data_IF_076038819525
#
_entry.id   IF_076038819525
#
_cell.length_a   1.000
_cell.length_b   1.000
_cell.length_c   1.000
_cell.angle_alpha   90.00
_cell.angle_beta   90.00
_cell.angle_gamma   90.00
#
_symmetry.space_group_name_H-M   'P 1'
#
loop_
_entity.id
_entity.type
_entity.pdbx_description
1 polymer ?
#
# COMPACT_ATOMS: atom_id res chain seq x y z
N UNK A 1 -9.14 12.12 9.86
CA UNK A 1 -9.58 11.27 9.47
C UNK A 1 -10.73 10.86 9.91
N UNK A 2 -11.70 11.16 11.00
CA UNK A 2 -12.60 10.74 11.74
C UNK A 2 -14.38 11.11 10.28
N UNK A 3 -14.90 9.63 9.75
CA UNK A 3 -16.02 9.95 9.01
C UNK A 3 -14.96 9.65 7.58
N UNK A 4 -13.99 9.38 7.15
CA UNK A 4 -13.45 9.39 6.06
C UNK A 4 -13.29 8.21 5.74
N UNK A 5 -13.00 7.94 3.92
CA UNK A 5 -13.02 6.70 3.88
C UNK A 5 -12.09 5.61 3.95
N UNK A 6 -12.00 4.31 4.09
CA UNK A 6 -11.39 3.13 4.56
C UNK A 6 -10.51 2.75 3.34
N UNK A 7 -9.33 3.08 2.95
CA UNK A 7 -8.50 2.79 1.91
C UNK A 7 -8.92 2.21 0.51
N UNK A 8 -9.95 1.76 0.32
CA UNK A 8 -10.72 1.13 -0.61
C UNK A 8 -10.32 1.52 -2.29
N UNK A 9 -10.10 2.55 -2.44
CA UNK A 9 -9.93 3.38 -3.57
C UNK A 9 -8.41 2.97 -3.82
N UNK A 10 -7.78 2.31 -3.00
CA UNK A 10 -6.32 1.78 -3.73
C UNK A 10 -6.29 0.21 -3.34
N UNK A 11 -6.82 -0.21 -2.98
CA UNK A 11 -6.89 -1.41 -1.98
C UNK A 11 -6.75 -2.46 -3.44
N UNK A 12 -7.57 -2.55 -4.12
CA UNK A 12 -7.17 -3.44 -5.46
C UNK A 12 -5.86 -3.22 -6.08
N UNK A 13 -5.28 -2.44 -6.28
CA UNK A 13 -4.22 -1.91 -6.80
C UNK A 13 -2.79 -2.87 -6.03
N UNK A 14 -3.17 -2.92 -4.35
CA UNK A 14 -2.02 -3.83 -3.64
C UNK A 14 -1.71 -5.25 -4.58
N UNK A 15 -2.25 -5.58 -5.64
CA UNK A 15 -1.78 -7.13 -6.30
C UNK A 15 -1.88 -7.08 -7.72
N UNK A 16 -2.46 -5.91 -7.82
CA UNK A 16 -1.76 -5.43 -9.50
C UNK A 16 -1.15 -3.93 -10.16
N UNK A 17 -0.33 -3.48 -8.94
CA UNK A 17 0.50 -2.39 -9.42
C UNK A 17 1.90 -2.90 -9.76
N UNK A 18 2.27 -4.39 -10.16
CA UNK A 18 3.32 -4.29 -10.99
C UNK A 18 2.67 -5.32 -12.26
N UNK A 19 3.58 -5.05 -13.63
CA UNK A 19 3.26 -5.31 -14.93
C UNK A 19 3.11 -6.66 -14.94
N UNK A 20 4.41 -7.81 -14.46
CA UNK A 20 3.94 -9.39 -14.34
C UNK A 20 3.87 -10.15 -12.79
N UNK A 21 4.71 -9.09 -12.08
CA UNK A 21 5.31 -9.84 -10.35
C UNK A 21 4.23 -10.00 -9.67
N UNK A 22 2.96 -9.48 -9.32
CA UNK A 22 1.95 -9.92 -8.44
C UNK A 22 0.96 -10.57 -8.97
N UNK A 23 0.95 -11.02 -10.41
CA UNK A 23 -0.34 -11.94 -10.74
C UNK A 23 0.27 -13.42 -10.47
N UNK A 24 -0.77 -14.16 -9.51
CA UNK A 24 -0.29 -15.34 -9.31
C UNK A 24 -0.77 -16.09 -10.56
N UNK A 25 0.10 -17.20 -10.71
CA UNK A 25 0.48 -17.75 -12.06
C UNK A 25 -0.77 -18.78 -12.18
N UNK A 26 -1.81 -18.94 -13.36
CA UNK A 26 -1.92 -18.28 -14.67
C UNK A 26 -2.25 -16.58 -14.79
N UNK A 27 -2.53 -16.18 -14.41
CA UNK A 27 -3.37 -14.99 -14.10
C UNK A 27 -2.18 -13.68 -14.60
N UNK A 28 -2.64 -12.63 -15.38
CA UNK A 28 -2.16 -11.46 -16.08
C UNK A 28 -3.02 -10.21 -16.67
N UNK A 29 -2.03 -8.98 -16.30
CA UNK A 29 -3.21 -7.91 -16.62
C UNK A 29 -3.95 -7.94 -17.52
N UNK A 30 -4.35 -8.78 -18.47
CA UNK A 30 -5.19 -8.74 -19.64
C UNK A 30 -6.49 -9.53 -19.06
N UNK A 31 -6.49 -10.01 -17.96
CA UNK A 31 -7.27 -11.04 -16.93
C UNK A 31 -7.79 -10.07 -16.07
N UNK A 32 -7.11 -8.91 -15.17
CA UNK A 32 -7.54 -8.16 -14.92
C UNK A 32 -8.40 -6.78 -15.55
N UNK A 33 -7.65 -6.69 -16.78
CA UNK A 33 -8.72 -5.48 -17.60
C UNK A 33 -9.95 -6.84 -18.09
N UNK A 34 -10.08 -7.69 -18.26
CA UNK A 34 -11.21 -8.37 -18.64
C UNK A 34 -12.57 -8.92 -17.33
N UNK A 35 -11.73 -8.70 -16.35
CA UNK A 35 -12.54 -8.85 -15.32
C UNK A 35 -13.06 -7.25 -14.74
N UNK A 36 -12.38 -6.35 -14.27
CA UNK A 36 -12.88 -5.16 -14.66
C UNK A 36 -13.93 -4.61 -15.28
N UNK A 37 -13.60 -4.76 -16.86
CA UNK A 37 -14.58 -4.45 -17.61
C UNK A 37 -16.17 -5.05 -17.73
N UNK A 38 -16.28 -6.71 -16.98
CA UNK A 38 -16.94 -7.38 -16.86
C UNK A 38 -17.77 -6.95 -15.68
N UNK A 39 -16.95 -6.39 -14.59
CA UNK A 39 -17.76 -6.10 -13.29
C UNK A 39 -18.10 -4.71 -13.46
N UNK A 40 -17.77 -3.91 -14.19
CA UNK A 40 -18.04 -2.12 -14.66
C UNK A 40 -19.40 -2.60 -15.16
N UNK A 41 -19.53 -3.63 -15.95
CA UNK A 41 -21.35 -3.53 -16.53
C UNK A 41 -21.79 -3.48 -15.82
N UNK A 42 -21.52 -4.72 -14.76
CA UNK A 42 -22.62 -5.23 -13.78
C UNK A 42 -22.90 -4.84 -12.19
N UNK A 43 -21.76 -3.72 -11.79
CA UNK A 43 -21.92 -3.21 -10.49
C UNK A 43 -21.22 -1.92 -11.00
N UNK A 44 -21.66 -0.60 -11.46
CA UNK A 44 -20.94 -0.09 -12.24
C UNK A 44 -20.66 1.56 -11.22
N UNK A 45 -21.76 1.60 -10.33
CA UNK A 45 -21.24 2.29 -9.17
C UNK A 45 -19.97 1.81 -7.69
N UNK A 46 -20.28 0.87 -8.14
CA UNK A 46 -18.78 0.13 -7.11
C UNK A 46 -17.77 0.31 -8.32
N UNK A 47 -17.59 -0.32 -9.18
CA UNK A 47 -16.48 -0.25 -9.87
C UNK A 47 -16.13 1.04 -10.06
N UNK A 48 -16.75 1.95 -9.92
CA UNK A 48 -16.77 3.43 -9.90
C UNK A 48 -15.77 4.03 -8.73
N UNK A 49 -16.23 3.19 -7.81
CA UNK A 49 -15.84 3.74 -6.43
C UNK A 49 -14.56 3.20 -5.97
N UNK A 50 -14.11 1.74 -6.54
CA UNK A 50 -13.04 0.99 -6.45
C UNK A 50 -11.58 1.07 -7.26
N UNK A 51 -12.08 1.84 -8.35
CA UNK A 51 -11.09 1.94 -9.34
C UNK A 51 -11.36 2.99 -10.67
N UNK A 52 -11.93 3.36 -10.54
CA UNK A 52 -12.28 4.13 -12.15
C UNK A 52 -12.04 5.95 -11.57
N UNK A 53 -12.46 5.96 -10.87
CA UNK A 53 -11.37 7.36 -10.05
C UNK A 53 -10.00 7.39 -9.65
N UNK A 54 -9.79 6.00 -8.95
CA UNK A 54 -8.15 5.94 -9.12
C UNK A 54 -7.28 6.10 -10.43
N UNK A 55 -7.88 5.44 -11.35
CA UNK A 55 -7.48 5.49 -12.27
C UNK A 55 -7.43 6.31 -13.07
N UNK A 56 -8.39 7.20 -12.85
CA UNK A 56 -8.70 8.83 -13.65
C UNK A 56 -7.54 9.55 -13.10
N UNK A 57 -7.17 9.78 -11.82
CA UNK A 57 -5.73 10.19 -10.76
C UNK A 57 -4.65 9.81 -11.54
N UNK A 58 -4.13 8.46 -11.22
CA UNK A 58 -2.87 8.01 -12.01
C UNK A 58 -3.21 8.67 -13.58
N UNK A 59 -3.96 8.73 -14.54
CA UNK A 59 -4.07 9.07 -15.48
C UNK A 59 -3.79 10.39 -15.84
N UNK A 60 -3.85 11.47 -14.32
CA UNK A 60 -4.50 12.62 -14.93
C UNK A 60 -5.58 13.51 -15.52
N UNK A 61 -6.64 12.47 -15.46
CA UNK A 61 -7.87 13.06 -15.93
C UNK A 61 -9.12 12.90 -15.42
N UNK A 62 -10.13 13.23 -15.70
CA UNK A 62 -11.62 13.23 -14.62
C UNK A 62 -12.88 13.00 -15.73
N UNK A 63 -13.71 11.79 -14.78
CA UNK A 63 -15.02 11.89 -15.32
C UNK A 63 -14.73 10.76 -16.50
N UNK A 64 -13.61 10.01 -16.47
CA UNK A 64 -13.88 8.93 -18.19
C UNK A 64 -14.16 7.62 -17.05
N UNK A 65 -14.87 6.89 -17.94
CA UNK A 65 -15.50 5.43 -17.81
C UNK A 65 -14.12 4.69 -17.87
N UNK A 66 -13.78 3.30 -17.17
CA UNK A 66 -13.14 2.59 -17.70
C UNK A 66 -12.48 2.18 -19.12
N UNK A 67 -13.89 2.17 -20.04
CA UNK A 67 -13.55 2.53 -21.30
C UNK A 67 -12.58 3.16 -22.21
N UNK A 68 -13.04 4.60 -21.79
CA UNK A 68 -12.22 5.66 -22.15
C UNK A 68 -11.15 5.99 -21.43
N UNK A 69 -10.97 5.21 -20.22
CA UNK A 69 -9.49 5.37 -19.95
C UNK A 69 -8.62 4.18 -20.36
N UNK A 70 -9.08 3.23 -20.63
CA UNK A 70 -8.30 2.61 -21.62
C UNK A 70 -7.82 2.81 -23.11
N UNK A 71 -8.60 3.34 -23.39
CA UNK A 71 -8.49 3.75 -24.83
C UNK A 71 -7.54 5.42 -24.59
N UNK A 72 -7.73 6.41 -23.84
CA UNK A 72 -6.98 7.17 -23.36
C UNK A 72 -5.38 6.87 -22.76
N UNK A 73 -5.15 6.11 -22.71
CA UNK A 73 -4.04 5.82 -21.91
C UNK A 73 -3.02 5.16 -22.92
N UNK A 74 -3.75 4.46 -23.67
CA UNK A 74 -2.83 4.11 -25.00
C UNK A 74 -2.62 5.04 -26.59
N UNK A 75 -3.87 6.05 -26.55
CA UNK A 75 -3.30 7.53 -26.95
C UNK A 75 -2.67 8.26 -26.33
N UNK A 76 -2.03 8.29 -25.28
CA UNK A 76 -0.79 8.72 -24.55
C UNK A 76 0.16 7.95 -24.56
N UNK A 77 0.35 6.74 -25.13
CA UNK A 77 1.25 5.51 -25.42
C UNK A 77 1.59 5.16 -23.89
N UNK A 78 0.94 5.10 -23.23
CA UNK A 78 0.87 3.92 -21.81
C UNK A 78 0.03 2.92 -22.02
N UNK A 79 0.68 2.27 -21.94
CA UNK A 79 -0.09 0.62 -21.74
C UNK A 79 -1.08 0.58 -20.76
N UNK A 80 -2.12 -0.23 -20.45
CA UNK A 80 -2.88 -0.35 -19.35
C UNK A 80 -2.56 -0.93 -18.26
N UNK A 81 -1.51 -2.30 -18.06
CA UNK A 81 -0.39 -2.57 -17.27
C UNK A 81 0.54 -1.58 -16.35
N UNK A 82 0.71 -0.37 -17.47
CA UNK A 82 1.80 0.62 -17.09
C UNK A 82 1.35 1.51 -16.61
N UNK A 83 -0.29 1.74 -16.64
CA UNK A 83 -1.38 3.21 -15.52
C UNK A 83 -1.39 1.96 -14.47
N UNK A 84 -1.69 1.02 -14.22
CA UNK A 84 -1.74 0.49 -13.44
C UNK A 84 -0.83 0.47 -12.04
N UNK A 85 0.45 0.60 -12.43
CA UNK A 85 1.81 0.70 -11.53
C UNK A 85 1.95 1.94 -11.13
N UNK A 86 1.22 3.05 -11.75
CA UNK A 86 1.62 4.35 -11.14
C UNK A 86 1.44 4.11 -9.42
N UNK A 87 1.90 4.84 -8.94
CA UNK A 87 2.05 5.09 -7.43
C UNK A 87 0.58 5.50 -6.92
N UNK A 88 -0.02 5.20 -6.00
CA UNK A 88 -0.88 5.59 -4.63
C UNK A 88 -0.11 6.73 -4.35
N UNK A 89 -0.76 8.14 -4.24
CA UNK A 89 0.11 9.63 -3.76
C UNK A 89 -0.60 9.85 -2.49
N UNK A 90 -0.32 10.01 -1.49
CA UNK A 90 -1.17 10.57 -0.28
C UNK A 90 -1.64 11.71 0.03
N UNK A 91 -1.40 12.58 -1.16
CA UNK A 91 -1.86 14.07 -1.28
C UNK A 91 -3.15 13.73 -1.90
N UNK A 92 -3.85 12.45 -2.55
CA UNK A 92 -5.11 12.14 -3.52
C UNK A 92 -5.94 12.09 -2.63
N UNK A 93 -7.20 13.30 -2.87
CA UNK A 93 -7.96 13.15 -2.23
C UNK A 93 -9.03 12.86 -3.46
N UNK A 94 -9.98 11.99 -2.79
CA UNK A 94 -11.15 11.11 -3.62
C UNK A 94 -12.55 11.89 -3.19
N UNK A 95 -13.83 11.51 -4.08
CA UNK A 95 -15.06 12.28 -4.31
C UNK A 95 -15.27 12.16 -3.02
N UNK A 96 -15.41 11.13 -2.41
CA UNK A 96 -15.89 10.76 -1.13
C UNK A 96 -14.89 11.38 0.22
N UNK A 97 -13.83 11.90 -0.32
CA UNK A 97 -12.61 11.91 0.23
C UNK A 97 -11.27 11.81 0.59
N UNK A 98 -10.47 12.03 1.68
CA UNK A 98 -9.29 11.36 1.80
C UNK A 98 -9.45 9.83 2.20
N UNK A 99 -9.07 9.12 1.41
CA UNK A 99 -8.51 7.64 1.75
C UNK A 99 -7.39 7.13 2.20
N UNK A 100 -7.33 6.19 3.42
CA UNK A 100 -5.95 5.25 3.53
C UNK A 100 -6.17 4.23 4.19
N UNK A 101 -5.70 3.11 4.43
CA UNK A 101 -5.55 2.35 5.07
C UNK A 101 -4.89 2.21 6.37
N UNK A 102 -5.45 1.39 7.03
CA UNK A 102 -4.92 1.54 8.68
C UNK A 102 -3.07 1.48 9.28
N UNK A 103 -2.66 1.05 7.81
CA UNK A 103 -1.29 1.61 8.05
C UNK A 103 -0.59 3.13 7.62
N UNK A 104 -1.57 3.18 6.24
CA UNK A 104 -1.11 4.28 5.93
C UNK A 104 -1.57 5.46 6.59
N UNK A 105 -2.38 5.31 7.09
CA UNK A 105 -2.83 6.41 8.11
C UNK A 105 -2.13 6.35 9.69
N UNK A 106 -1.35 5.26 9.35
CA UNK A 106 0.13 5.64 11.39
C UNK A 106 1.24 6.34 10.40
N UNK A 107 1.43 5.56 9.28
CA UNK A 107 2.65 6.27 8.74
C UNK A 107 2.88 7.57 8.16
N UNK A 108 1.20 8.32 8.05
CA UNK A 108 1.26 9.88 7.31
C UNK A 108 0.91 10.31 9.22
N UNK A 109 1.15 9.91 10.23
CA UNK A 109 1.55 10.54 11.28
C UNK A 109 2.84 10.80 11.42
N UNK A 110 3.54 9.14 11.47
CA UNK A 110 4.88 9.29 11.41
C UNK A 110 5.90 10.40 10.09
N UNK A 111 5.29 10.30 9.39
CA UNK A 111 5.74 11.37 8.30
C UNK A 111 5.38 12.88 8.70
N UNK A 112 4.33 13.42 9.29
CA UNK A 112 4.32 14.70 9.83
C UNK A 112 4.99 14.74 10.94
N UNK A 113 5.10 14.08 12.31
CA UNK A 113 6.31 13.64 13.19
C UNK A 113 8.08 14.01 12.43
N UNK A 114 7.99 14.22 11.49
CA UNK A 114 8.99 14.12 10.72
C UNK A 114 10.21 12.59 10.64
N UNK A 115 9.67 11.87 10.99
CA UNK A 115 10.30 10.44 11.12
C UNK A 115 10.96 9.96 9.88
N UNK A 116 10.58 10.39 8.59
CA UNK A 116 10.90 10.66 7.11
C UNK A 116 11.86 11.46 6.78
N UNK A 117 11.94 12.48 7.66
CA UNK A 117 12.80 13.37 6.79
C UNK A 117 14.32 13.19 7.06
N UNK A 118 15.25 13.29 6.30
CA UNK A 118 15.23 14.37 5.02
C UNK A 118 13.78 13.65 3.48
N UNK A 119 13.58 13.36 3.34
CA UNK A 119 12.94 12.23 2.27
C UNK A 119 11.52 12.18 2.46
N UNK A 120 11.20 12.59 3.03
CA UNK A 120 9.74 12.99 3.73
C UNK A 120 8.52 12.93 1.93
N UNK A 121 9.07 14.05 1.18
CA UNK A 121 8.44 13.92 -0.34
C UNK A 121 8.70 13.63 -1.28
N UNK A 122 9.73 12.02 -0.67
CA UNK A 122 10.00 11.14 -2.59
C UNK A 122 9.34 9.85 -1.34
N UNK A 123 8.57 9.70 -0.35
CA UNK A 123 7.77 8.72 0.32
C UNK A 123 6.32 8.80 0.01
N UNK A 124 5.59 7.71 -0.44
CA UNK A 124 4.03 7.56 -0.35
C UNK A 124 3.91 6.62 0.34
N UNK A 125 3.27 6.96 1.80
CA UNK A 125 2.75 5.79 2.22
C UNK A 125 1.80 5.08 2.00
N UNK A 126 1.05 5.52 1.08
CA UNK A 126 -0.45 4.61 0.50
C UNK A 126 0.19 3.36 0.04
N UNK A 127 1.46 3.46 -0.13
CA UNK A 127 2.22 2.22 -0.75
C UNK A 127 2.35 0.98 0.28
N UNK A 128 2.50 1.41 1.39
CA UNK A 128 2.98 0.48 2.53
C UNK A 128 2.27 -0.51 2.77
N UNK A 129 3.09 -1.38 3.12
CA UNK A 129 1.88 -2.53 3.59
C UNK A 129 2.04 -2.77 5.36
N UNK A 130 1.77 -3.64 6.22
CA UNK A 130 2.12 -3.72 7.64
C UNK A 130 3.24 -4.19 7.85
N UNK A 131 3.74 -5.15 6.61
CA UNK A 131 5.23 -5.54 7.25
C UNK A 131 6.10 -4.80 6.88
N UNK A 132 5.78 -3.41 5.94
CA UNK A 132 6.44 -2.45 5.63
C UNK A 132 6.73 -1.43 6.76
N UNK A 133 5.56 -1.34 7.26
CA UNK A 133 5.37 -0.33 8.58
C UNK A 133 6.21 -0.59 9.75
N UNK A 134 6.08 -2.35 10.27
CA UNK A 134 7.07 -2.72 11.30
C UNK A 134 8.24 -3.46 11.26
N UNK A 135 8.93 -3.38 9.96
CA UNK A 135 10.21 -2.92 9.57
C UNK A 135 11.20 -2.26 9.64
N UNK A 136 10.38 -1.04 9.68
CA UNK A 136 10.82 0.79 9.66
C UNK A 136 12.36 0.73 11.22
N UNK A 137 13.22 1.01 10.53
CA UNK A 137 14.01 1.40 12.06
C UNK A 137 13.83 2.60 13.06
N UNK A 138 12.26 2.82 13.24
CA UNK A 138 11.85 3.73 13.97
C UNK A 138 11.89 4.04 15.26
N UNK A 139 11.70 2.54 15.69
CA UNK A 139 11.38 1.82 16.77
C UNK A 139 12.74 1.67 18.15
N UNK A 140 12.33 1.91 19.46
CA UNK A 140 13.49 1.47 20.27
C UNK A 140 14.50 -0.07 19.98
N UNK A 141 15.34 0.24 19.89
CA UNK A 141 15.92 -0.75 19.72
C UNK A 141 17.05 -1.09 21.15
N UNK A 142 17.17 -0.41 22.00
CA UNK A 142 17.85 -0.88 23.25
C UNK A 142 16.51 -1.18 24.18
N UNK A 143 16.44 -2.46 24.50
CA UNK A 143 15.56 -3.37 25.47
C UNK A 143 15.95 -2.52 26.87
N UNK A 144 16.90 -1.93 27.20
CA UNK A 144 17.05 -1.48 28.64
C UNK A 144 15.87 -0.44 29.16
N UNK A 145 15.75 0.29 28.06
CA UNK A 145 14.79 1.36 27.87
C UNK A 145 13.39 0.68 27.62
N UNK A 146 13.25 -0.45 27.47
CA UNK A 146 11.94 -0.89 27.26
C UNK A 146 11.23 -0.87 28.56
N UNK A 147 9.57 -0.68 28.75
CA UNK A 147 9.11 -0.74 30.47
C UNK A 147 9.49 -2.09 30.91
N UNK A 148 9.55 -1.91 32.32
CA UNK A 148 9.80 -3.16 32.79
C UNK A 148 8.78 -4.38 32.87
N UNK A 149 7.28 -4.29 32.61
CA UNK A 149 6.00 -4.80 32.19
C UNK A 149 6.68 -5.94 30.33
N UNK A 150 7.82 -4.92 30.14
CA UNK A 150 8.03 -5.78 28.80
C UNK A 150 8.70 -7.00 28.72
N UNK A 151 7.89 -8.32 28.11
CA UNK A 151 8.23 -9.70 28.25
C UNK A 151 8.40 -10.20 29.49
N UNK A 152 8.06 -9.47 30.49
CA UNK A 152 8.15 -9.98 32.30
C UNK A 152 7.82 -11.47 32.52
N UNK A 153 6.19 -11.64 31.92
CA UNK A 153 5.96 -13.14 32.23
C UNK A 153 5.86 -13.76 30.78
N UNK A 154 6.98 -13.33 29.97
CA UNK A 154 6.99 -14.21 28.33
C UNK A 154 8.52 -15.14 28.94
N UNK A 155 8.16 -16.33 28.09
CA UNK A 155 9.13 -17.58 28.17
C UNK A 155 10.44 -17.18 27.17
N UNK A 156 10.04 -16.32 26.17
CA UNK A 156 10.57 -15.59 25.34
C UNK A 156 10.65 -14.20 25.45
N UNK A 157 11.96 -13.87 25.08
CA UNK A 157 12.01 -12.26 24.97
C UNK A 157 12.14 -11.57 23.92
N UNK A 158 11.10 -10.70 23.42
CA UNK A 158 10.95 -10.18 22.38
C UNK A 158 11.77 -9.08 22.10
N UNK A 159 11.85 -8.67 20.88
CA UNK A 159 12.53 -7.07 20.87
C UNK A 159 12.00 -5.99 20.85
N UNK A 160 10.24 -6.25 20.84
CA UNK A 160 9.61 -5.52 21.26
C UNK A 160 8.59 -5.66 22.52
N UNK A 161 7.41 -4.86 22.66
CA UNK A 161 6.44 -4.62 23.97
C UNK A 161 5.05 -5.11 22.91
N UNK A 162 4.52 -6.52 23.16
CA UNK A 162 3.40 -6.81 22.84
C UNK A 162 2.40 -6.53 24.02
N UNK A 163 1.30 -5.10 23.95
CA UNK A 163 0.79 -4.91 24.73
C UNK A 163 -0.69 -5.22 24.78
N UNK A 164 -1.15 -6.23 24.01
CA UNK A 164 -2.12 -7.15 24.00
C UNK A 164 -2.29 -8.11 23.03
N UNK A 165 -3.27 -9.12 23.43
CA UNK A 165 -3.31 -10.41 22.71
C UNK A 165 -3.15 -11.68 23.45
N UNK A 166 -3.17 -12.68 23.08
CA UNK A 166 -3.28 -14.00 23.61
C UNK A 166 -2.22 -15.27 22.89
N UNK A 167 -2.11 -14.42 21.95
CA UNK A 167 -1.10 -15.70 20.89
C UNK A 167 0.03 -14.21 20.84
N UNK A 168 1.35 -14.53 20.52
CA UNK A 168 2.87 -14.37 20.34
C UNK A 168 2.82 -14.02 19.08
N UNK A 169 2.56 -12.38 18.40
CA UNK A 169 2.86 -11.89 17.40
C UNK A 169 4.72 -12.18 17.64
N UNK A 170 4.65 -12.88 15.91
CA UNK A 170 6.03 -12.89 15.22
C UNK A 170 6.16 -11.46 14.25
N UNK A 171 7.03 -11.33 14.21
CA UNK A 171 7.64 -9.61 13.19
C UNK A 171 9.24 -9.53 12.90
N UNK A 172 9.22 -10.63 11.68
CA UNK A 172 10.34 -10.85 10.83
C UNK A 172 10.98 -9.57 10.44
N UNK A 173 12.07 -9.48 11.02
CA UNK A 173 12.50 -7.99 10.24
C UNK A 173 12.23 -6.78 11.28
N UNK A 174 11.74 -7.04 12.04
CA UNK A 174 11.31 -5.99 13.13
C UNK A 174 12.23 -5.12 13.23
N UNK A 175 12.13 -3.51 12.96
CA UNK A 175 13.19 -2.44 13.52
C UNK A 175 14.81 -2.79 12.46
N UNK A 176 14.42 -3.39 11.58
CA UNK A 176 15.58 -2.96 10.46
C UNK A 176 15.79 -2.31 9.61
N UNK A 177 15.10 -1.80 9.15
CA UNK A 177 15.03 -1.28 7.75
C UNK A 177 15.01 0.09 7.64
N UNK A 178 16.07 0.80 6.68
CA UNK A 178 16.47 2.16 6.78
C UNK A 178 15.49 2.95 5.94
N UNK A 179 14.41 4.22 6.47
CA UNK A 179 13.91 3.77 5.05
C UNK A 179 14.68 5.08 3.93
N UNK A 180 14.37 4.91 2.48
CA UNK A 180 15.17 5.40 1.36
C UNK A 180 13.52 5.95 -0.05
N UNK A 181 14.21 6.68 -0.55
CA UNK A 181 13.32 7.40 -1.14
C UNK A 181 12.52 6.66 -2.76
N UNK A 182 12.11 6.74 -2.39
CA UNK A 182 10.46 6.04 -3.49
C UNK A 182 10.46 4.46 -2.93
N UNK A 183 10.50 4.52 -1.69
CA UNK A 183 10.39 2.83 -0.98
C UNK A 183 9.22 2.22 -0.96
N UNK A 184 8.81 1.00 -1.67
CA UNK A 184 7.80 0.15 -1.95
C UNK A 184 6.85 0.76 -3.20
N UNK A 185 7.30 1.43 -3.56
CA UNK A 185 6.77 2.16 -4.86
C UNK A 185 6.52 0.62 -6.04
N UNK A 186 7.15 0.06 -6.14
CA UNK A 186 7.72 -1.30 -7.03
C UNK A 186 7.85 -2.66 -6.94
N UNK A 187 7.21 -2.78 -5.84
CA UNK A 187 7.57 -3.77 -5.06
C UNK A 187 6.55 -5.01 -5.17
N UNK A 188 6.94 -6.32 -5.38
CA UNK A 188 5.98 -7.07 -5.78
C UNK A 188 6.11 -8.30 -4.66
N UNK A 189 4.66 -8.76 -4.33
CA UNK A 189 4.02 -9.31 -2.86
C UNK A 189 3.66 -10.28 -3.82
N UNK A 190 3.95 -11.53 -3.89
CA UNK A 190 3.27 -12.81 -4.26
C UNK A 190 3.32 -14.01 -3.06
N UNK A 191 2.26 -14.30 -2.97
CA UNK A 191 1.87 -16.15 -2.34
C UNK A 191 2.59 -16.83 -2.70
N UNK A 192 3.72 -17.57 -1.86
CA UNK A 192 2.60 -17.91 -0.25
C UNK A 192 3.62 -16.82 0.72
N UNK A 193 5.28 -16.89 0.13
CA UNK A 193 5.92 -16.64 1.29
C UNK A 193 6.20 -14.80 1.23
N UNK A 194 5.72 -14.41 0.34
CA UNK A 194 5.84 -12.50 0.07
C UNK A 194 7.20 -12.06 0.69
N UNK A 195 8.23 -12.66 -0.05
CA UNK A 195 9.16 -11.87 -0.06
C UNK A 195 9.57 -11.14 -0.56
N UNK A 196 10.21 -9.72 0.03
CA UNK A 196 10.67 -8.34 -0.67
C UNK A 196 11.57 -8.89 -1.37
N UNK A 197 11.55 -7.88 -2.49
CA UNK A 197 12.72 -8.39 -3.75
C UNK A 197 13.84 -7.46 -3.25
N UNK A 198 15.11 -7.25 -3.94
CA UNK A 198 16.02 -6.77 -3.59
C UNK A 198 15.87 -5.10 -4.15
N UNK A 199 16.40 -4.24 -3.52
CA UNK A 199 15.97 -2.83 -4.08
C UNK A 199 14.61 -2.64 -3.65
N UNK A 200 13.68 -3.64 -3.34
CA UNK A 200 13.14 -3.17 -2.19
C UNK A 200 13.29 -3.20 -0.62
#
# INVERSE_FOLDING_TARGET
>A
MNGKPYGYHNMIFSWIDTISNNYPPPLDAHVVASVMTVWNKLQPDYAASMWTEALNKRLGTKGLDLPEIIVESEKRGMTFDKLLTIPEKDNWVYTDGQSASCVAYVLMMYKEAGLFEPISSSIDVTEFTIKDAYILNFFEANMTRLPSWCNKDDTVKLPFCQIKGRYRMELPGYNAMEPYAHMNERCASLPPDYVRDENC
#
